data_IF_319056275295
#
_entry.id   IF_319056275295
#
_cell.length_a   1.000
_cell.length_b   1.000
_cell.length_c   1.000
_cell.angle_alpha   90.00
_cell.angle_beta   90.00
_cell.angle_gamma   90.00
#
_symmetry.space_group_name_H-M   'P 1'
#
loop_
_entity.id
_entity.type
_entity.pdbx_description
1 polymer ?
#
# COMPACT_ATOMS: atom_id res chain seq x y z
N UNK A 1 28.63 1.23 4.08
CA UNK A 1 27.89 0.75 4.22
C UNK A 1 26.43 1.76 4.09
N UNK A 2 25.56 1.17 3.35
CA UNK A 2 24.42 2.42 2.42
C UNK A 2 23.64 2.07 3.74
N UNK A 3 22.73 3.64 4.05
CA UNK A 3 22.31 3.85 5.19
C UNK A 3 20.43 4.01 4.42
N UNK A 4 19.44 3.23 4.55
CA UNK A 4 18.24 3.48 4.06
C UNK A 4 16.92 3.78 4.75
N UNK A 5 16.62 5.04 4.72
CA UNK A 5 15.40 5.16 5.06
C UNK A 5 14.24 4.42 4.60
N UNK A 6 13.12 3.45 4.85
CA UNK A 6 12.40 2.94 4.72
C UNK A 6 10.82 3.36 5.26
N UNK A 7 9.94 4.08 4.60
CA UNK A 7 9.01 4.76 4.93
C UNK A 7 7.86 3.88 4.20
N UNK A 8 7.05 3.90 5.68
CA UNK A 8 5.74 2.43 5.01
C UNK A 8 4.48 3.32 5.07
N UNK A 9 3.54 2.52 4.52
CA UNK A 9 2.09 3.19 5.31
C UNK A 9 0.72 1.87 5.16
N UNK A 10 -0.30 2.19 5.47
CA UNK A 10 -1.79 1.38 4.45
C UNK A 10 -1.61 2.06 3.07
N UNK A 11 -1.38 1.52 2.03
CA UNK A 11 -1.29 1.71 0.44
C UNK A 11 -2.46 1.67 -0.04
N UNK A 12 -3.80 1.41 0.85
CA UNK A 12 -5.00 1.49 0.52
C UNK A 12 -6.24 2.93 0.92
N UNK A 13 -5.60 3.83 1.42
CA UNK A 13 -5.79 4.95 2.20
C UNK A 13 -5.14 5.72 2.04
N UNK A 14 -6.46 6.96 1.18
CA UNK A 14 -5.27 8.47 0.53
C UNK A 14 -4.61 9.42 1.12
N UNK A 15 -5.07 9.13 2.88
CA UNK A 15 -4.61 10.14 3.42
C UNK A 15 -3.30 9.54 3.35
N UNK A 16 -3.07 8.11 3.47
CA UNK A 16 -1.80 7.79 3.89
C UNK A 16 -1.05 8.06 2.73
N UNK A 17 -1.36 7.85 1.55
CA UNK A 17 -0.63 8.15 0.23
C UNK A 17 -0.23 9.72 0.39
N UNK A 18 -0.94 10.95 0.60
CA UNK A 18 -1.01 12.52 1.19
C UNK A 18 0.40 12.42 2.28
N UNK A 19 0.07 11.76 3.63
CA UNK A 19 1.56 12.03 4.47
C UNK A 19 2.55 11.30 3.79
N UNK A 20 2.79 10.17 3.20
CA UNK A 20 3.72 9.18 2.67
C UNK A 20 4.41 10.11 1.58
N UNK A 21 3.96 10.93 0.74
CA UNK A 21 3.94 12.02 -0.05
C UNK A 21 4.82 13.18 0.72
N UNK A 22 4.38 13.81 1.60
CA UNK A 22 4.63 14.59 2.48
C UNK A 22 6.47 14.07 2.87
N UNK A 23 5.86 13.17 3.44
CA UNK A 23 7.41 12.71 4.47
C UNK A 23 8.33 12.14 3.74
N UNK A 24 7.83 11.77 2.14
CA UNK A 24 8.68 11.84 1.32
C UNK A 24 9.62 12.99 0.68
N UNK A 25 9.10 14.24 0.47
CA UNK A 25 9.43 15.20 -0.05
C UNK A 25 10.51 15.74 1.19
N UNK A 26 9.98 16.34 2.20
CA UNK A 26 10.62 16.32 3.43
C UNK A 26 11.47 15.51 3.55
N UNK A 27 12.05 14.76 3.57
CA UNK A 27 12.93 13.39 4.48
C UNK A 27 14.29 13.80 3.15
N UNK A 28 13.66 13.98 1.32
CA UNK A 28 14.38 13.90 0.48
C UNK A 28 15.10 15.34 0.47
N UNK A 29 14.75 16.30 0.94
CA UNK A 29 14.79 17.24 1.11
C UNK A 29 16.25 17.12 2.55
N UNK A 30 16.12 16.83 3.55
CA UNK A 30 16.62 17.46 5.04
C UNK A 30 17.89 16.02 4.94
N UNK A 31 17.61 14.90 4.25
CA UNK A 31 18.77 13.90 4.15
C UNK A 31 19.56 14.24 3.08
N UNK A 32 19.24 15.06 1.98
CA UNK A 32 19.98 15.50 0.95
C UNK A 32 20.11 14.27 0.20
N UNK A 33 18.88 13.08 0.55
CA UNK A 33 18.90 11.97 -0.54
C UNK A 33 19.06 12.25 -2.02
N UNK A 34 19.70 11.36 -2.96
CA UNK A 34 19.90 11.15 -4.57
C UNK A 34 19.03 10.31 -5.19
N UNK A 35 18.25 9.62 -4.05
CA UNK A 35 17.52 8.27 -4.92
C UNK A 35 16.26 8.52 -3.87
N UNK A 36 14.45 8.19 -4.38
CA UNK A 36 13.91 7.55 -4.29
C UNK A 36 13.27 6.26 -4.68
N UNK A 37 13.10 5.08 -4.08
CA UNK A 37 12.53 3.80 -4.49
C UNK A 37 11.13 3.81 -3.73
N UNK A 38 10.21 3.45 -5.20
CA UNK A 38 8.52 3.76 -5.21
C UNK A 38 8.21 2.44 -5.56
N UNK A 39 6.82 2.41 -4.48
CA UNK A 39 6.07 0.95 -5.19
C UNK A 39 5.26 1.05 -5.63
N UNK A 40 5.66 1.36 -7.24
CA UNK A 40 4.85 1.83 -8.04
C UNK A 40 5.18 0.41 -8.98
N UNK A 41 4.29 0.46 -9.89
CA UNK A 41 5.02 -0.47 -11.19
C UNK A 41 5.93 0.25 -12.16
N UNK A 42 7.03 -0.64 -12.21
CA UNK A 42 7.92 -1.04 -13.43
C UNK A 42 7.90 0.50 -14.64
N UNK A 43 8.30 1.27 -15.12
CA UNK A 43 8.27 2.07 -16.74
C UNK A 43 7.41 3.22 -15.78
N UNK A 44 6.64 3.47 -14.99
CA UNK A 44 6.00 4.66 -14.21
C UNK A 44 6.97 5.49 -14.30
N UNK A 45 7.87 5.60 -13.88
CA UNK A 45 9.75 6.67 -14.02
C UNK A 45 9.42 7.75 -14.84
N UNK A 46 8.93 6.92 -16.02
CA UNK A 46 8.88 7.68 -17.65
C UNK A 46 7.74 8.34 -17.52
N UNK A 47 6.45 8.61 -16.88
CA UNK A 47 5.64 9.54 -16.84
C UNK A 47 6.03 10.17 -15.90
N UNK A 48 6.23 9.76 -14.46
CA UNK A 48 6.87 10.69 -13.54
C UNK A 48 7.69 12.00 -14.21
N UNK A 49 8.53 11.90 -15.31
CA UNK A 49 9.23 12.95 -16.00
C UNK A 49 9.04 13.26 -17.02
N UNK A 50 8.15 13.40 -17.24
CA UNK A 50 7.13 14.56 -18.13
C UNK A 50 6.68 15.71 -17.66
N UNK A 51 7.15 16.84 -18.79
CA UNK A 51 7.19 17.96 -18.67
C UNK A 51 5.44 18.39 -18.52
N UNK A 52 5.38 19.03 -17.53
CA UNK A 52 3.91 19.44 -17.46
C UNK A 52 2.54 18.68 -16.77
N UNK A 53 3.13 17.21 -16.51
CA UNK A 53 2.36 16.43 -16.30
C UNK A 53 1.43 16.74 -15.08
N UNK A 54 0.44 16.46 -15.27
CA UNK A 54 -0.60 16.24 -14.05
C UNK A 54 -0.74 15.02 -12.83
N UNK A 55 -1.36 15.03 -12.08
CA UNK A 55 -1.33 13.53 -11.79
C UNK A 55 -2.52 12.73 -11.98
N UNK A 56 -3.33 13.34 -12.87
CA UNK A 56 -4.30 12.67 -13.52
C UNK A 56 -3.72 12.17 -15.12
N UNK A 57 -2.74 12.69 -15.46
CA UNK A 57 -2.73 12.64 -16.87
C UNK A 57 -1.43 11.65 -16.82
N UNK A 58 -0.73 11.27 -15.99
CA UNK A 58 -0.26 10.12 -15.41
C UNK A 58 -0.76 8.81 -15.21
N UNK A 59 -1.60 8.62 -14.12
CA UNK A 59 -2.46 7.89 -14.06
C UNK A 59 -3.45 7.73 -15.00
N UNK A 60 -3.61 8.04 -15.65
CA UNK A 60 -4.66 7.93 -17.30
C UNK A 60 -3.69 7.29 -18.12
N UNK A 61 -2.18 7.67 -18.35
CA UNK A 61 -1.18 6.98 -19.22
C UNK A 61 -1.10 5.73 -18.69
N UNK A 62 -0.64 5.48 -17.20
CA UNK A 62 -0.03 4.30 -16.54
C UNK A 62 -1.41 3.66 -17.13
N UNK A 63 -2.80 3.73 -17.07
CA UNK A 63 -3.78 2.97 -17.31
C UNK A 63 -3.58 2.34 -18.56
N UNK A 64 -3.78 3.24 -19.33
CA UNK A 64 -3.72 2.79 -20.81
C UNK A 64 -2.47 1.80 -21.22
N UNK A 65 -1.50 2.15 -20.63
CA UNK A 65 -0.09 1.13 -20.67
C UNK A 65 -0.13 -0.11 -20.45
N UNK A 66 -1.52 0.06 -19.13
CA UNK A 66 -2.06 -1.20 -18.52
C UNK A 66 -1.01 -1.55 -17.15
N UNK A 67 -0.25 -0.20 -16.95
CA UNK A 67 0.63 -0.97 -15.73
C UNK A 67 -0.11 -0.50 -14.89
N UNK A 68 -1.78 0.17 -14.34
CA UNK A 68 -2.21 0.37 -13.28
C UNK A 68 -4.11 -0.18 -13.48
N UNK A 69 -4.70 -0.78 -12.45
CA UNK A 69 -6.47 -1.25 -13.44
C UNK A 69 -7.13 0.20 -13.38
N UNK A 70 -7.86 -0.34 -14.35
CA UNK A 70 -9.09 0.73 -14.77
C UNK A 70 -10.02 0.86 -13.64
N UNK A 71 -9.94 1.43 -12.37
CA UNK A 71 -10.44 1.38 -10.94
C UNK A 71 -10.62 3.09 -10.56
N UNK A 72 -11.60 3.75 -10.64
CA UNK A 72 -11.39 5.08 -10.32
C UNK A 72 -11.29 5.31 -8.63
N UNK A 73 -11.52 4.62 -7.93
CA UNK A 73 -11.20 4.29 -6.74
C UNK A 73 -9.59 4.14 -6.32
N UNK A 74 -9.28 3.22 -7.67
CA UNK A 74 -7.67 2.70 -7.35
C UNK A 74 -7.11 4.53 -7.44
N UNK A 75 -6.89 4.41 -8.53
CA UNK A 75 -6.62 5.64 -9.15
C UNK A 75 -6.24 7.26 -8.28
N UNK A 76 -7.63 7.34 -7.52
CA UNK A 76 -8.03 8.25 -6.20
C UNK A 76 -7.53 8.40 -5.21
N UNK A 77 -6.77 6.57 -5.06
CA UNK A 77 -5.88 6.75 -3.88
C UNK A 77 -4.72 7.00 -4.16
N UNK A 78 -3.97 6.86 -5.35
CA UNK A 78 -3.01 7.04 -5.61
C UNK A 78 -2.76 8.82 -5.97
N UNK A 79 -3.62 9.37 -6.37
CA UNK A 79 -3.13 10.55 -6.93
C UNK A 79 -2.58 11.78 -5.87
N UNK A 80 -2.09 11.69 -4.17
CA UNK A 80 -1.39 12.52 -3.57
C UNK A 80 -0.05 11.81 -3.53
N UNK A 81 0.19 10.69 -3.74
CA UNK A 81 1.37 10.40 -4.04
C UNK A 81 2.24 10.42 -5.01
N UNK A 82 1.05 10.35 -6.25
CA UNK A 82 1.87 11.02 -7.96
C UNK A 82 1.93 12.18 -7.75
N UNK A 83 1.08 12.90 -7.29
CA UNK A 83 1.46 14.77 -7.16
C UNK A 83 2.69 14.89 -6.08
N UNK A 84 2.84 14.59 -5.13
CA UNK A 84 4.20 14.60 -4.35
C UNK A 84 5.62 14.10 -5.25
N UNK A 85 5.31 12.98 -5.56
CA UNK A 85 6.72 12.59 -6.59
C UNK A 85 6.81 13.20 -7.66
N UNK A 86 5.57 14.29 -8.64
CA UNK A 86 5.78 14.77 -9.25
C UNK A 86 6.52 16.39 -8.59
N UNK A 87 6.11 16.95 -7.77
CA UNK A 87 6.72 18.04 -7.09
C UNK A 87 8.50 17.75 -6.69
N UNK A 88 8.80 16.38 -6.18
CA UNK A 88 10.18 16.06 -5.96
C UNK A 88 10.83 15.88 -6.94
N UNK A 89 10.37 15.44 -8.37
CA UNK A 89 11.01 15.23 -9.35
C UNK A 89 11.06 17.19 -10.04
N UNK A 90 10.51 18.07 -9.71
CA UNK A 90 10.35 19.53 -10.47
C UNK A 90 11.64 19.67 -9.65
N UNK A 91 11.20 19.94 -7.90
CA UNK A 91 12.01 20.98 -7.09
C UNK A 91 13.56 19.91 -6.54
N UNK A 92 13.46 18.91 -6.50
CA UNK A 92 14.63 18.29 -5.78
C UNK A 92 15.55 17.90 -6.91
N UNK A 93 15.60 17.38 -7.94
CA UNK A 93 16.29 16.73 -8.80
C UNK A 93 17.06 15.58 -8.20
N UNK A 94 15.65 14.56 -7.34
CA UNK A 94 16.02 13.41 -6.78
C UNK A 94 15.51 12.37 -7.79
N UNK A 95 16.17 11.56 -8.31
CA UNK A 95 16.01 10.73 -9.16
C UNK A 95 14.74 9.38 -8.23
N UNK A 96 13.65 9.12 -9.39
CA UNK A 96 12.88 8.18 -8.93
C UNK A 96 12.84 7.09 -9.69
N UNK A 97 12.99 5.83 -8.84
CA UNK A 97 12.42 4.37 -9.63
C UNK A 97 11.41 3.66 -8.45
N UNK A 98 10.54 2.68 -9.57
CA UNK A 98 9.96 2.05 -9.34
C UNK A 98 10.38 0.66 -9.18
N UNK A 99 9.74 0.01 -8.46
CA UNK A 99 10.52 -1.60 -8.12
C UNK A 99 9.13 -2.25 -8.39
N UNK A 100 7.94 -1.97 -8.64
CA UNK A 100 6.69 -3.61 -8.78
C UNK A 100 6.61 -3.88 -9.62
N UNK A 101 6.87 -5.37 -9.74
CA UNK A 101 7.00 -5.88 -11.43
C UNK A 101 5.29 -5.52 -11.94
N UNK A 102 5.37 -5.17 -12.54
CA UNK A 102 4.43 -5.15 -13.58
C UNK A 102 3.32 -6.11 -13.67
N UNK A 103 3.95 -7.48 -14.17
CA UNK A 103 3.66 -8.93 -14.53
C UNK A 103 2.98 -9.21 -12.62
N UNK A 104 3.71 -9.22 -11.82
CA UNK A 104 3.29 -9.42 -10.76
C UNK A 104 2.19 -8.39 -9.92
N UNK A 105 1.98 -7.50 -10.26
CA UNK A 105 0.88 -6.55 -10.15
C UNK A 105 -0.38 -6.75 -10.66
N UNK A 106 -0.34 -7.25 -12.26
CA UNK A 106 -1.47 -7.58 -13.03
C UNK A 106 -2.29 -9.05 -12.27
N UNK A 107 -1.26 -9.57 -11.99
CA UNK A 107 -1.92 -10.85 -11.22
C UNK A 107 -2.35 -10.79 -9.99
N UNK A 108 -1.62 -9.73 -8.98
CA UNK A 108 -2.40 -9.44 -7.76
C UNK A 108 -4.04 -8.91 -8.20
N UNK A 109 -3.74 -7.59 -8.86
CA UNK A 109 -4.63 -6.92 -9.32
C UNK A 109 -6.19 -8.17 -9.53
N UNK A 110 -5.76 -9.17 -10.27
CA UNK A 110 -6.50 -10.61 -10.93
C UNK A 110 -7.07 -11.19 -9.87
N UNK A 111 -6.09 -11.05 -8.50
CA UNK A 111 -6.69 -11.68 -7.70
C UNK A 111 -7.74 -11.25 -7.00
N UNK A 112 -7.67 -9.79 -6.36
CA UNK A 112 -7.75 -9.21 -5.81
C UNK A 112 -9.73 -8.94 -6.63
N UNK A 113 -9.34 -9.33 -7.76
CA UNK A 113 -10.87 -9.26 -8.17
C UNK A 113 -11.80 -9.94 -8.02
N UNK A 114 -11.20 -11.36 -7.42
CA UNK A 114 -12.17 -12.41 -7.07
C UNK A 114 -12.75 -12.40 -5.68
N UNK A 115 -11.98 -10.94 -4.54
CA UNK A 115 -12.88 -10.74 -3.79
C UNK A 115 -14.21 -10.38 -3.32
N UNK A 116 -14.57 -9.23 -4.26
CA UNK A 116 -15.95 -8.72 -4.08
C UNK A 116 -16.80 -9.54 -4.45
N UNK A 117 -16.49 -10.79 -5.45
CA UNK A 117 -17.26 -11.88 -6.18
C UNK A 117 -17.69 -12.76 -5.10
N UNK A 118 -16.20 -13.11 -3.99
CA UNK A 118 -16.57 -14.21 -3.13
C UNK A 118 -17.73 -13.52 -2.03
N UNK A 119 -17.47 -12.20 -1.88
CA UNK A 119 -18.03 -11.46 -0.84
C UNK A 119 -19.94 -11.45 -1.07
N UNK A 120 -19.68 -10.75 -2.24
CA UNK A 120 -21.22 -10.98 -2.74
C UNK A 120 -21.76 -12.37 -2.80
N UNK A 121 -20.90 -13.18 -3.07
CA UNK A 121 -21.45 -14.48 -2.93
C UNK A 121 -21.93 -14.95 -1.71
N UNK A 122 -21.27 -14.69 -0.84
CA UNK A 122 -21.66 -14.85 0.85
C UNK A 122 -22.34 -13.93 1.04
N UNK A 123 -22.46 -12.81 0.49
CA UNK A 123 -23.70 -11.59 1.03
C UNK A 123 -25.11 -12.26 0.86
N UNK A 124 -25.38 -13.04 -0.27
CA UNK A 124 -26.49 -13.96 -0.91
C UNK A 124 -27.19 -15.05 -0.48
N UNK A 125 -26.16 -15.98 -0.08
CA UNK A 125 -26.44 -17.05 -0.19
C UNK A 125 -25.75 -18.01 1.31
N UNK A 126 -25.12 -16.89 2.17
CA UNK A 126 -24.38 -17.27 3.11
C UNK A 126 -23.14 -17.94 2.64
N UNK A 127 -22.41 -18.41 3.91
CA UNK A 127 -21.01 -19.14 3.61
C UNK A 127 -20.95 -20.97 3.79
N UNK A 128 -21.03 -21.31 2.68
CA UNK A 128 -20.57 -23.17 2.85
C UNK A 128 -19.27 -23.16 3.20
N UNK A 129 -18.94 -24.70 3.27
CA UNK A 129 -17.56 -25.19 3.77
C UNK A 129 -16.87 -24.91 2.11
N UNK A 130 -17.36 -25.09 1.14
CA UNK A 130 -16.67 -25.24 0.06
C UNK A 130 -16.83 -23.28 -0.38
N UNK A 131 -17.54 -22.32 0.12
CA UNK A 131 -16.98 -21.40 0.13
C UNK A 131 -15.77 -20.64 0.46
N UNK A 132 -15.55 -21.61 1.74
CA UNK A 132 -14.52 -21.09 3.01
C UNK A 132 -12.90 -21.98 1.76
N UNK A 133 -13.13 -22.94 1.40
CA UNK A 133 -12.28 -23.78 0.90
C UNK A 133 -11.57 -23.03 -0.45
N UNK A 134 -12.42 -22.17 -1.26
CA UNK A 134 -12.33 -21.25 -2.37
C UNK A 134 -11.21 -19.50 -1.76
N UNK A 135 -12.09 -19.31 -0.42
CA UNK A 135 -11.48 -18.32 -0.08
C UNK A 135 -10.06 -18.33 0.86
N UNK A 136 -9.18 -19.58 1.21
CA UNK A 136 -8.97 -20.00 1.78
C UNK A 136 -7.54 -20.10 0.24
N UNK A 137 -7.76 -20.62 -0.71
CA UNK A 137 -6.63 -21.07 -2.13
C UNK A 137 -6.73 -20.09 -2.23
N UNK A 138 -7.57 -18.48 -2.44
CA UNK A 138 -7.63 -17.30 -2.99
C UNK A 138 -6.52 -16.73 -2.03
N UNK A 139 -6.37 -17.05 -0.67
CA UNK A 139 -5.43 -15.98 0.49
C UNK A 139 -4.36 -17.02 0.47
N UNK A 140 -4.15 -17.87 0.16
CA UNK A 140 -3.12 -19.22 -0.55
C UNK A 140 -2.39 -18.14 -1.69
N UNK A 141 -2.34 -18.39 -2.85
CA UNK A 141 -2.21 -17.71 -3.83
C UNK A 141 -2.35 -16.57 -3.98
N UNK A 142 -2.72 -15.44 -3.20
CA UNK A 142 -2.43 -14.32 -2.85
C UNK A 142 -0.84 -14.22 -2.14
N UNK A 143 -0.81 -14.90 -0.87
CA UNK A 143 0.33 -14.98 0.18
C UNK A 143 1.35 -15.58 -0.92
N UNK A 144 1.50 -16.50 -1.56
CA UNK A 144 2.29 -17.09 -2.34
C UNK A 144 3.16 -16.01 -3.58
N UNK A 145 2.20 -15.31 -4.32
CA UNK A 145 2.48 -14.20 -5.10
C UNK A 145 3.45 -12.87 -4.22
N UNK A 146 2.79 -12.78 -3.02
CA UNK A 146 3.74 -11.55 -2.21
C UNK A 146 5.12 -12.04 -1.70
N UNK A 147 5.03 -13.46 -1.41
CA UNK A 147 6.43 -14.10 -1.33
C UNK A 147 7.12 -13.92 -2.58
N UNK A 148 6.83 -14.24 -3.75
CA UNK A 148 7.66 -14.58 -4.63
C UNK A 148 7.98 -12.94 -5.04
N UNK A 149 6.81 -11.40 -5.29
CA UNK A 149 7.32 -10.43 -5.03
C UNK A 149 8.31 -10.05 -3.87
N UNK A 150 8.02 -10.42 -2.99
CA UNK A 150 8.77 -9.51 -1.76
C UNK A 150 10.58 -10.13 -2.13
N UNK A 151 11.00 -11.36 -2.25
CA UNK A 151 12.05 -11.82 -3.06
C UNK A 151 12.78 -10.75 -4.11
N UNK A 152 12.34 -11.05 -5.15
CA UNK A 152 12.76 -9.83 -6.11
C UNK A 152 12.49 -8.35 -5.55
N UNK A 153 11.70 -7.83 -5.16
CA UNK A 153 11.18 -6.62 -4.23
C UNK A 153 12.82 -6.31 -3.90
N UNK A 154 13.09 -7.18 -2.80
CA UNK A 154 14.48 -7.17 -1.84
C UNK A 154 15.85 -6.87 -2.20
N UNK A 155 15.58 -8.15 -3.46
CA UNK A 155 16.98 -7.88 -4.27
C UNK A 155 17.35 -6.65 -5.30
N UNK A 156 16.20 -6.19 -5.99
CA UNK A 156 16.20 -5.00 -6.55
C UNK A 156 16.10 -3.76 -5.70
N UNK A 157 15.50 -3.65 -4.57
CA UNK A 157 15.76 -2.25 -3.32
C UNK A 157 17.26 -2.07 -3.11
N UNK A 158 17.81 -3.37 -2.98
CA UNK A 158 18.52 -3.87 -2.35
C UNK A 158 20.25 -2.93 -3.81
N UNK A 159 20.23 -3.88 -5.09
CA UNK A 159 20.85 -3.09 -5.83
C UNK A 159 20.26 -1.35 -6.50
N UNK A 160 19.52 -1.14 -5.99
CA UNK A 160 19.25 -0.01 -6.04
C UNK A 160 19.47 1.15 -5.45
N UNK A 161 19.48 0.66 -3.85
CA UNK A 161 20.12 1.25 -2.73
C UNK A 161 21.85 1.42 -2.77
N UNK A 162 22.33 0.48 -3.43
CA UNK A 162 23.63 0.59 -3.19
C UNK A 162 24.37 1.43 -3.99
N UNK A 163 25.34 2.24 -3.66
CA UNK A 163 26.19 3.22 -3.98
C UNK A 163 25.49 4.82 -3.83
N UNK A 164 24.14 4.42 -3.61
CA UNK A 164 23.55 5.99 -3.46
C UNK A 164 23.06 6.65 -1.85
N UNK A 165 23.54 8.02 -2.10
CA UNK A 165 23.52 8.78 -1.31
C UNK A 165 22.12 8.83 -0.25
N UNK A 166 22.03 8.01 0.26
CA UNK A 166 21.00 8.02 2.00
C UNK A 166 19.52 8.01 1.31
N UNK A 167 19.36 6.96 0.10
CA UNK A 167 18.41 6.61 -0.35
C UNK A 167 17.60 6.57 0.42
N UNK A 168 15.83 6.61 -0.04
CA UNK A 168 14.33 6.77 0.43
C UNK A 168 13.96 5.92 -0.15
N UNK A 169 13.43 4.70 0.38
CA UNK A 169 12.47 3.36 0.04
C UNK A 169 10.95 4.07 0.96
N UNK A 170 9.88 3.74 -0.37
CA UNK A 170 8.40 3.73 0.22
C UNK A 170 8.12 2.18 0.16
N UNK A 171 7.32 1.56 0.45
CA UNK A 171 6.45 0.49 0.91
C UNK A 171 5.37 0.46 1.75
N UNK A 172 4.54 -0.45 1.49
CA UNK A 172 3.55 -1.04 2.51
C UNK A 172 3.93 -1.63 3.65
N UNK A 173 2.35 -2.37 4.46
CA UNK A 173 2.84 -2.91 5.55
C UNK A 173 3.76 -3.61 5.52
N UNK A 174 4.11 -4.62 4.57
CA UNK A 174 4.94 -5.73 4.08
C UNK A 174 6.30 -4.59 4.49
N UNK A 175 6.52 -3.43 5.13
CA UNK A 175 8.07 -3.40 5.55
C UNK A 175 8.67 -3.60 6.58
N UNK A 176 8.59 -4.21 7.44
CA UNK A 176 9.26 -4.94 8.39
C UNK A 176 9.77 -6.20 8.36
N UNK A 177 9.19 -7.08 7.07
CA UNK A 177 10.12 -8.01 6.47
C UNK A 177 11.33 -7.71 5.35
N UNK A 178 10.75 -6.92 4.71
CA UNK A 178 11.33 -5.91 3.85
C UNK A 178 12.80 -5.54 4.62
N UNK A 179 12.79 -5.00 5.47
CA UNK A 179 13.57 -4.63 6.63
C UNK A 179 14.26 -5.44 6.80
N UNK A 180 13.96 -6.68 7.46
CA UNK A 180 14.68 -7.58 8.07
C UNK A 180 15.54 -8.31 7.22
N UNK A 181 15.28 -8.42 5.61
CA UNK A 181 15.59 -8.76 4.59
C UNK A 181 16.83 -8.29 4.11
N UNK A 182 17.02 -6.71 4.04
CA UNK A 182 17.79 -5.92 3.43
C UNK A 182 18.45 -6.09 4.59
N UNK A 183 18.29 -5.73 6.00
CA UNK A 183 19.27 -6.12 7.31
C UNK A 183 20.19 -7.41 6.86
N UNK A 184 19.42 -8.34 6.36
CA UNK A 184 20.63 -9.53 6.45
C UNK A 184 21.25 -9.40 5.04
N UNK A 185 20.77 -8.49 4.07
CA UNK A 185 21.76 -8.23 3.11
C UNK A 185 22.96 -7.44 3.24
N UNK A 186 23.35 -6.91 4.74
CA UNK A 186 24.47 -6.29 4.84
C UNK A 186 23.89 -4.42 4.48
N UNK A 187 22.26 -4.26 4.37
CA UNK A 187 21.92 -2.28 4.49
C UNK A 187 21.51 -2.18 5.83
N UNK A 188 22.04 -1.25 6.21
CA UNK A 188 21.33 -0.74 7.32
C UNK A 188 19.97 0.20 6.93
N UNK A 189 18.92 -0.60 7.83
CA UNK A 189 17.41 -0.10 7.77
C UNK A 189 16.95 0.65 8.52
N UNK A 190 16.91 2.14 8.70
CA UNK A 190 15.49 3.06 9.56
C UNK A 190 14.41 3.40 8.81
N UNK A 191 13.58 2.61 9.88
CA UNK A 191 12.12 2.21 9.59
C UNK A 191 11.24 4.15 9.76
N UNK A 192 10.26 3.81 9.20
CA UNK A 192 9.49 5.33 9.20
C UNK A 192 8.20 4.95 9.16
N UNK A 193 7.19 4.78 10.08
CA UNK A 193 6.07 5.04 9.71
C UNK A 193 4.89 6.13 9.15
N UNK A 194 4.34 5.99 8.40
CA UNK A 194 3.47 7.63 8.02
C UNK A 194 1.71 6.78 8.13
N UNK A 195 0.93 7.83 8.53
CA UNK A 195 -0.68 7.37 8.93
C UNK A 195 -0.98 6.07 9.75
N UNK A 196 -0.12 6.15 10.85
CA UNK A 196 -0.16 5.38 11.91
C UNK A 196 -0.40 5.92 13.26
N UNK A 197 -1.34 5.36 14.11
CA UNK A 197 -1.92 3.83 14.23
C UNK A 197 -3.01 3.51 13.58
N UNK A 198 -2.52 2.60 12.91
CA UNK A 198 -3.86 1.94 11.70
C UNK A 198 -4.33 0.64 12.18
N UNK A 199 -5.17 0.17 11.88
CA UNK A 199 -6.39 -1.14 12.09
C UNK A 199 -6.13 -1.54 11.12
N UNK A 200 -5.85 -2.78 11.11
CA UNK A 200 -5.62 -3.78 9.48
C UNK A 200 -7.20 -4.17 9.53
N UNK A 201 -7.53 -3.84 7.93
CA UNK A 201 -9.08 -4.57 7.74
C UNK A 201 -8.78 -6.04 8.19
N UNK A 202 -10.48 -6.79 8.01
CA UNK A 202 -10.35 -8.13 8.26
C UNK A 202 -9.48 -8.88 7.23
N UNK A 203 -9.56 -8.46 6.07
CA UNK A 203 -8.66 -8.66 4.69
C UNK A 203 -7.50 -8.87 5.04
N UNK A 204 -6.55 -7.67 5.40
CA UNK A 204 -5.24 -8.15 5.79
C UNK A 204 -5.23 -9.02 6.97
N UNK A 205 -6.27 -8.82 8.25
CA UNK A 205 -5.59 -10.27 9.17
C UNK A 205 -5.43 -11.25 8.58
N UNK A 206 -6.51 -11.26 7.93
CA UNK A 206 -6.48 -13.00 6.88
C UNK A 206 -5.28 -13.35 6.43
N UNK A 207 -4.61 -12.38 5.66
CA UNK A 207 -3.62 -12.53 5.26
C UNK A 207 -2.03 -12.83 5.95
N UNK A 208 -2.37 -11.72 6.98
CA UNK A 208 -1.50 -12.07 7.67
C UNK A 208 -1.52 -13.37 8.75
N UNK A 209 -2.46 -13.39 9.25
CA UNK A 209 -3.09 -15.50 10.30
C UNK A 209 -1.96 -15.94 9.10
N UNK A 210 -2.53 -16.35 7.89
CA UNK A 210 -2.49 -17.18 6.85
C UNK A 210 -1.06 -17.10 6.21
N UNK A 211 -0.03 -15.83 6.70
CA UNK A 211 1.30 -16.25 6.09
C UNK A 211 2.09 -17.00 7.42
N UNK A 212 1.46 -16.99 8.70
CA UNK A 212 2.25 -17.56 9.37
C UNK A 212 1.67 -18.93 9.92
N UNK A 213 0.58 -19.30 8.91
CA UNK A 213 0.01 -20.89 9.18
C UNK A 213 -0.83 -20.76 10.78
N UNK A 214 -1.40 -19.76 10.60
CA UNK A 214 -1.96 -19.86 12.16
C UNK A 214 -3.88 -19.30 11.90
N UNK A 215 -4.10 -19.91 10.57
CA UNK A 215 -5.30 -19.22 9.96
C UNK A 215 -6.13 -20.38 9.86
N UNK A 216 -6.88 -20.62 10.63
CA UNK A 216 -7.84 -21.73 11.23
C UNK A 216 -9.46 -21.75 10.14
N UNK A 217 -10.38 -22.40 9.63
CA UNK A 217 -11.16 -22.50 9.38
C UNK A 217 -12.54 -21.09 10.16
N UNK A 218 -12.26 -22.09 11.22
CA UNK A 218 -13.31 -20.86 12.22
C UNK A 218 -13.03 -19.40 12.38
N UNK A 219 -11.22 -19.21 12.25
CA UNK A 219 -11.50 -17.36 11.97
C UNK A 219 -11.34 -16.97 10.64
N UNK A 220 -11.48 -18.19 9.43
CA UNK A 220 -11.47 -17.60 8.69
C UNK A 220 -12.69 -16.80 8.19
N UNK A 221 -14.41 -17.99 8.62
CA UNK A 221 -15.50 -17.87 9.20
C UNK A 221 -15.48 -16.60 9.18
N UNK A 222 -14.90 -15.97 10.67
CA UNK A 222 -15.49 -15.07 11.57
C UNK A 222 -15.13 -13.84 10.74
N UNK A 223 -13.53 -13.82 10.45
CA UNK A 223 -12.94 -12.60 9.13
C UNK A 223 -13.71 -12.21 8.28
N UNK A 224 -14.50 -13.62 7.17
CA UNK A 224 -15.25 -13.19 6.40
C UNK A 224 -16.51 -12.49 6.51
N UNK A 225 -16.95 -12.94 7.61
CA UNK A 225 -18.05 -12.21 8.39
C UNK A 225 -18.23 -10.70 8.75
N UNK A 226 -17.12 -10.68 9.01
CA UNK A 226 -16.61 -9.00 9.75
C UNK A 226 -15.79 -8.37 8.31
N UNK A 227 -15.59 -9.09 6.99
CA UNK A 227 -15.21 -8.47 6.11
C UNK A 227 -16.68 -7.49 5.76
N UNK A 228 -17.60 -8.81 5.39
CA UNK A 228 -19.14 -8.44 4.95
C UNK A 228 -19.86 -7.32 5.25
N UNK A 229 -19.61 -7.06 7.12
CA UNK A 229 -19.92 -6.29 7.72
C UNK A 229 -19.26 -4.72 7.57
N UNK A 230 -17.87 -4.99 7.60
CA UNK A 230 -17.02 -4.01 6.65
C UNK A 230 -17.14 -3.29 5.48
N UNK A 231 -17.70 -4.06 4.64
CA UNK A 231 -18.03 -3.50 3.20
C UNK A 231 -19.06 -2.92 3.63
N UNK A 232 -20.53 -3.55 3.82
CA UNK A 232 -21.80 -3.44 4.05
C UNK A 232 -22.08 -1.68 4.82
N UNK A 233 -21.71 -1.65 5.87
CA UNK A 233 -21.46 -0.45 6.78
C UNK A 233 -20.84 0.36 6.66
N UNK A 234 -19.52 0.32 6.21
CA UNK A 234 -18.82 1.14 5.95
C UNK A 234 -18.51 1.35 4.58
N UNK A 235 -18.13 0.39 3.84
CA UNK A 235 -17.62 0.97 2.33
C UNK A 235 -18.54 1.53 1.66
N UNK A 236 -19.71 0.92 1.33
CA UNK A 236 -21.13 1.05 0.60
C UNK A 236 -21.73 2.09 1.17
N UNK A 237 -21.57 2.56 2.73
CA UNK A 237 -22.41 3.56 3.00
C UNK A 237 -21.45 5.12 3.13
N UNK A 238 -20.28 5.20 2.54
CA UNK A 238 -19.53 6.13 2.74
C UNK A 238 -18.83 6.72 1.16
N UNK A 239 -18.90 7.79 0.69
CA UNK A 239 -18.44 8.26 -0.24
C UNK A 239 -16.39 8.13 -0.60
N UNK A 240 -16.16 8.17 0.35
CA UNK A 240 -14.20 7.60 0.41
C UNK A 240 -14.11 6.62 1.42
N UNK A 241 -12.94 5.99 1.14
CA UNK A 241 -12.58 5.06 1.55
C UNK A 241 -12.12 5.38 3.21
N UNK A 242 -11.00 6.45 2.97
CA UNK A 242 -10.74 6.70 4.02
C UNK A 242 -11.82 7.14 5.68
N UNK A 243 -12.62 7.87 5.20
CA UNK A 243 -14.03 8.03 5.98
C UNK A 243 -14.76 6.64 6.53
N UNK A 244 -14.67 5.62 5.38
CA UNK A 244 -15.19 4.84 6.05
C UNK A 244 -14.51 3.80 6.79
N UNK A 245 -13.15 3.81 6.52
CA UNK A 245 -12.04 3.31 7.90
C UNK A 245 -11.84 3.85 9.02
N UNK A 246 -11.80 4.83 8.99
CA UNK A 246 -11.97 6.14 10.25
C UNK A 246 -13.67 5.91 10.96
N UNK A 247 -14.42 5.37 10.39
CA UNK A 247 -15.71 5.25 10.96
C UNK A 247 -15.34 3.80 11.74
N UNK A 248 -15.25 2.92 10.75
CA UNK A 248 -14.96 1.56 11.33
C UNK A 248 -14.10 1.29 12.33
N UNK A 249 -12.75 2.22 12.42
CA UNK A 249 -11.93 2.34 13.55
C UNK A 249 -12.10 2.79 15.54
N UNK A 250 -13.26 3.88 14.74
CA UNK A 250 -13.60 4.64 15.98
C UNK A 250 -14.42 3.36 16.67
N UNK A 251 -15.56 2.65 15.62
CA UNK A 251 -16.54 1.51 15.85
C UNK A 251 -15.69 0.26 16.75
N UNK A 252 -14.75 0.01 16.21
CA UNK A 252 -14.34 -1.49 16.74
C UNK A 252 -13.03 -1.08 17.70
N UNK A 253 -12.36 -0.28 17.47
CA UNK A 253 -11.24 0.30 18.21
C UNK A 253 -10.99 1.54 18.94
N UNK A 254 -12.19 2.49 19.65
CA UNK A 254 -12.28 3.54 19.87
C UNK A 254 -10.99 3.95 20.70
N UNK A 255 -9.90 3.23 21.55
CA UNK A 255 -8.37 3.42 21.87
C UNK A 255 -7.72 3.99 20.83
N UNK A 256 -7.91 3.67 19.63
CA UNK A 256 -6.83 3.98 18.72
C UNK A 256 -7.39 5.46 18.19
N UNK A 257 -8.65 6.34 18.15
CA UNK A 257 -8.90 7.49 18.16
C UNK A 257 -7.87 8.80 18.79
N UNK A 258 -7.30 7.99 20.05
CA UNK A 258 -7.08 8.81 20.76
C UNK A 258 -5.44 9.32 20.46
N UNK A 259 -4.68 8.65 19.53
CA UNK A 259 -3.65 8.55 18.81
C UNK A 259 -3.84 9.60 17.23
N UNK A 260 -4.72 9.50 16.82
CA UNK A 260 -4.93 9.41 15.50
C UNK A 260 -5.22 11.84 15.25
N UNK A 261 -5.50 12.10 16.75
CA UNK A 261 -5.46 13.39 16.87
C UNK A 261 -4.34 14.39 16.51
N UNK A 262 -3.12 13.53 16.13
CA UNK A 262 -2.00 14.25 16.29
C UNK A 262 -2.00 14.63 14.50
N UNK A 263 -2.50 13.53 13.85
CA UNK A 263 -2.61 13.73 12.55
C UNK A 263 -3.51 15.00 11.80
N UNK A 264 -4.83 15.34 12.86
CA UNK A 264 -5.32 16.02 11.76
C UNK A 264 -5.04 17.55 12.39
N UNK A 265 -4.16 17.55 13.32
CA UNK A 265 -3.68 19.02 13.62
C UNK A 265 -2.56 19.59 12.11
N UNK A 266 -2.30 18.38 11.11
CA UNK A 266 -1.46 18.88 9.97
C UNK A 266 -2.80 19.26 9.03
N UNK A 267 -4.17 18.88 9.45
CA UNK A 267 -5.00 19.15 8.01
C UNK A 267 -5.48 20.76 8.00
N UNK A 268 -5.58 21.44 8.88
CA UNK A 268 -6.07 22.79 9.00
C UNK A 268 -5.09 23.86 9.02
N UNK A 269 -3.83 23.85 8.70
CA UNK A 269 -3.06 24.48 8.20
C UNK A 269 -2.38 24.94 7.40
N UNK A 270 -2.95 24.73 6.34
CA UNK A 270 -2.45 25.41 4.91
C UNK A 270 -3.63 25.81 3.80
N UNK A 271 -4.27 26.85 4.27
CA UNK A 271 -4.80 27.41 3.01
C UNK A 271 -4.09 28.32 2.12
#
# INVERSE_FOLDING_TARGET
MTDLLLVFRPRGLRSANRLASLTLYSAALSLGSDLLIVDLPEGMESLLRWPHASPSSVLEAAVELGWLPQSSSTLRVLEPLIEGLLNVNRDLKVEIKCYVDSSLFKEDVKLQSEVPRLLLRASIKGLSPSDLEEWLDLIHRRNELGRASLNTVTEKVAELAVKRRRPICLSGLEAWELAKRLRSSGIKVRLESVGLPYLRSPMEVMHLLASRGQLSLEELRSLIKEQLDYVKRYVMRYGDLDEAHIKWTRDKAPWLAGFSSISELVGESFF
#
